data_IF_778933416305
#
_entry.id   IF_778933416305
#
_cell.length_a   1.000
_cell.length_b   1.000
_cell.length_c   1.000
_cell.angle_alpha   90.00
_cell.angle_beta   90.00
_cell.angle_gamma   90.00
#
_symmetry.space_group_name_H-M   'P 1'
#
loop_
_entity.id
_entity.type
_entity.pdbx_description
1 polymer ?
#
# COMPACT_ATOMS: atom_id res chain seq x y z
N UNK A 1 -19.31 -13.16 -10.88
CA UNK A 1 -19.24 -12.49 -12.02
C UNK A 1 -19.20 -11.39 -11.97
N UNK A 2 -18.24 -10.52 -11.76
CA UNK A 2 -18.48 -8.90 -11.77
C UNK A 2 -19.08 -8.37 -13.08
N UNK A 3 -19.54 -7.06 -12.34
CA UNK A 3 -20.29 -6.01 -13.73
C UNK A 3 -19.79 -4.97 -13.80
N UNK A 4 -19.71 -4.55 -14.92
CA UNK A 4 -18.78 -3.44 -15.69
C UNK A 4 -20.45 -2.36 -16.13
N UNK A 5 -19.82 -0.98 -15.59
CA UNK A 5 -20.28 -0.20 -15.80
C UNK A 5 -19.77 0.92 -16.32
N UNK A 6 -20.13 1.02 -17.85
CA UNK A 6 -19.67 2.70 -18.63
C UNK A 6 -19.99 4.01 -17.92
N UNK A 7 -19.36 4.28 -17.43
CA UNK A 7 -19.73 5.60 -16.64
C UNK A 7 -19.87 7.03 -17.34
N UNK A 8 -19.09 6.86 -19.00
CA UNK A 8 -19.56 7.94 -19.87
C UNK A 8 -20.91 7.80 -20.23
N UNK A 9 -22.15 6.98 -19.84
CA UNK A 9 -23.24 6.68 -19.63
C UNK A 9 -23.86 7.55 -18.74
N UNK A 10 -24.92 8.12 -19.02
CA UNK A 10 -25.74 9.05 -17.01
C UNK A 10 -26.09 8.07 -16.59
N UNK A 11 -27.26 7.05 -17.29
CA UNK A 11 -27.80 5.99 -17.01
C UNK A 11 -27.28 4.68 -16.09
N UNK A 12 -26.19 4.06 -17.00
CA UNK A 12 -25.14 2.82 -16.63
C UNK A 12 -24.47 3.75 -15.62
N UNK A 13 -23.75 4.93 -15.73
CA UNK A 13 -22.97 5.82 -14.32
C UNK A 13 -23.89 5.85 -12.79
N UNK A 14 -25.45 6.13 -13.14
CA UNK A 14 -25.77 6.11 -11.66
C UNK A 14 -26.40 4.67 -11.09
N UNK A 15 -26.79 3.53 -12.24
CA UNK A 15 -27.14 1.95 -11.70
C UNK A 15 -25.33 1.82 -11.35
N UNK A 16 -24.53 1.84 -12.20
CA UNK A 16 -23.23 1.66 -11.60
C UNK A 16 -22.65 1.85 -10.22
N UNK A 17 -22.71 3.25 -9.62
CA UNK A 17 -23.05 3.77 -8.30
C UNK A 17 -23.57 3.16 -7.09
N UNK A 18 -24.85 3.57 -7.42
CA UNK A 18 -25.88 2.76 -7.04
C UNK A 18 -25.31 1.02 -6.16
N UNK A 19 -25.01 0.15 -7.47
CA UNK A 19 -24.80 -1.23 -7.30
C UNK A 19 -23.01 -1.22 -6.58
N UNK A 20 -22.25 -0.87 -6.98
CA UNK A 20 -20.55 -0.05 -6.27
C UNK A 20 -20.99 -0.01 -4.82
N UNK A 21 -21.61 1.06 -4.86
CA UNK A 21 -22.12 1.32 -3.19
C UNK A 21 -23.04 0.39 -1.98
N UNK A 22 -24.01 -0.69 -3.02
CA UNK A 22 -24.44 -1.40 -2.05
C UNK A 22 -23.33 -2.83 -1.79
N UNK A 23 -22.29 -3.28 -3.06
CA UNK A 23 -21.17 -3.71 -2.95
C UNK A 23 -20.09 -3.25 -1.81
N UNK A 24 -19.99 -2.20 -1.15
CA UNK A 24 -19.26 -1.85 -0.80
C UNK A 24 -19.58 -1.64 0.98
N UNK A 25 -21.03 -1.74 0.72
CA UNK A 25 -21.74 -1.45 2.35
C UNK A 25 -21.38 -3.16 2.68
N UNK A 26 -21.92 -4.32 1.71
CA UNK A 26 -21.56 -5.63 2.17
C UNK A 26 -20.26 -5.93 2.34
N UNK A 27 -19.05 -5.60 2.22
CA UNK A 27 -17.71 -5.78 2.42
C UNK A 27 -17.29 -6.38 0.98
N UNK A 28 -17.90 -5.97 -0.27
CA UNK A 28 -17.20 -6.98 -1.67
C UNK A 28 -16.70 -5.49 -1.76
N UNK A 29 -15.64 -6.29 -2.57
CA UNK A 29 -14.43 -5.06 -3.48
C UNK A 29 -15.31 -4.71 -5.14
N UNK A 30 -14.56 -3.30 -4.79
CA UNK A 30 -15.09 -2.76 -6.13
C UNK A 30 -13.87 -1.91 -6.96
N UNK A 31 -13.96 -1.40 -8.31
CA UNK A 31 -12.98 -0.91 -8.80
C UNK A 31 -13.55 0.25 -9.33
N UNK A 32 -12.33 1.51 -9.38
CA UNK A 32 -13.13 2.84 -9.39
C UNK A 32 -12.62 3.64 -9.75
N UNK A 33 -12.70 4.28 -11.34
CA UNK A 33 -11.19 5.52 -11.93
C UNK A 33 -11.11 6.35 -10.67
N UNK A 34 -9.83 7.26 -10.94
CA UNK A 34 -9.74 8.22 -10.34
C UNK A 34 -8.35 8.78 -11.26
N UNK A 35 -8.62 10.62 -10.44
CA UNK A 35 -7.51 11.28 -11.56
C UNK A 35 -6.21 10.91 -11.44
N UNK A 36 -5.87 9.95 -11.18
CA UNK A 36 -4.29 9.25 -11.16
C UNK A 36 -4.22 7.90 -11.99
N UNK A 37 -4.30 6.84 -11.34
CA UNK A 37 -4.94 5.68 -11.48
C UNK A 37 -6.03 4.93 -10.86
N UNK A 38 -6.50 4.06 -11.70
CA UNK A 38 -7.66 2.81 -11.22
C UNK A 38 -7.61 2.43 -9.83
N UNK A 39 -8.29 2.76 -8.80
CA UNK A 39 -8.57 2.01 -7.24
C UNK A 39 -9.39 0.76 -7.57
N UNK A 40 -8.51 -0.12 -6.89
CA UNK A 40 -9.74 -0.92 -6.16
C UNK A 40 -10.00 -0.75 -4.72
N UNK A 41 -11.06 -0.79 -4.35
CA UNK A 41 -11.51 -0.45 -2.40
C UNK A 41 -12.49 -1.15 -2.41
N UNK A 42 -12.65 -0.79 -0.54
CA UNK A 42 -13.88 -1.32 -0.17
C UNK A 42 -14.46 -0.33 0.81
N UNK A 43 -15.03 -0.76 2.39
CA UNK A 43 -15.40 0.14 3.26
C UNK A 43 -14.01 0.08 3.67
N UNK A 44 -13.58 1.36 4.34
CA UNK A 44 -12.58 1.62 5.26
C UNK A 44 -12.93 0.76 6.93
N UNK A 45 -13.58 1.04 7.33
CA UNK A 45 -14.45 0.47 8.54
C UNK A 45 -14.35 -0.69 8.67
N UNK A 46 -14.53 -2.08 7.12
CA UNK A 46 -14.69 -3.15 7.86
C UNK A 46 -12.92 -4.07 7.49
N UNK A 47 -12.80 -4.41 9.01
CA UNK A 47 -11.42 -5.21 8.72
C UNK A 47 -11.44 -6.34 7.91
N UNK A 48 -12.73 -7.13 7.94
CA UNK A 48 -12.84 -7.89 6.80
C UNK A 48 -12.24 -7.85 5.47
N UNK A 49 -13.59 -7.01 5.02
CA UNK A 49 -13.07 -6.46 3.85
C UNK A 49 -11.68 -5.52 3.72
N UNK A 50 -11.18 -5.12 4.65
CA UNK A 50 -9.68 -4.20 4.11
C UNK A 50 -8.57 -5.15 3.89
N UNK A 51 -9.20 -6.30 4.53
CA UNK A 51 -8.01 -7.80 4.94
C UNK A 51 -7.85 -8.57 3.55
N UNK A 52 -10.04 -8.72 3.11
CA UNK A 52 -9.88 -9.30 1.59
C UNK A 52 -9.11 -8.06 0.54
N UNK A 53 -9.14 -6.71 0.51
CA UNK A 53 -8.54 -6.47 -0.66
C UNK A 53 -7.19 -6.28 -0.30
N UNK A 54 -6.35 -6.31 0.98
CA UNK A 54 -5.06 -7.03 1.11
C UNK A 54 -4.46 -8.03 0.17
N UNK A 55 -5.01 -9.15 0.56
CA UNK A 55 -5.20 -10.37 -0.24
C UNK A 55 -5.32 -10.30 -1.17
N UNK A 56 -5.99 -9.97 -2.07
CA UNK A 56 -6.09 -9.73 -3.45
C UNK A 56 -5.29 -8.85 -3.92
N UNK A 57 -4.85 -7.68 -3.20
CA UNK A 57 -3.24 -7.44 -3.74
C UNK A 57 -1.88 -8.37 -3.57
N UNK A 58 -2.24 -8.84 -2.90
CA UNK A 58 -0.93 -10.01 -2.48
C UNK A 58 0.12 -9.33 -1.54
N UNK A 59 -0.67 -8.41 -0.50
CA UNK A 59 0.14 -7.55 0.08
C UNK A 59 0.03 -7.62 1.82
N UNK A 60 0.60 -7.88 2.99
CA UNK A 60 0.19 -7.76 3.84
C UNK A 60 -0.15 -6.94 4.78
N UNK A 61 0.32 -6.90 6.15
CA UNK A 61 -0.99 -5.44 6.74
C UNK A 61 0.40 -4.72 6.69
N UNK A 62 1.76 -4.58 7.28
CA UNK A 62 2.77 -4.13 6.82
C UNK A 62 2.70 -3.14 5.52
N UNK A 63 1.53 -3.18 5.12
CA UNK A 63 1.39 -2.09 3.53
C UNK A 63 -0.30 -1.85 3.57
N UNK A 64 -0.46 -0.99 4.57
CA UNK A 64 -2.33 -0.16 4.92
C UNK A 64 -1.90 0.45 3.48
N UNK A 65 -3.47 0.52 3.11
CA UNK A 65 -4.12 1.27 1.98
C UNK A 65 -4.51 2.89 2.47
N UNK A 66 -4.38 3.64 1.86
CA UNK A 66 -4.63 4.72 1.96
C UNK A 66 -6.51 4.73 2.41
N UNK A 67 -6.52 5.68 2.88
CA UNK A 67 -8.38 6.19 2.89
C UNK A 67 -8.94 7.21 1.61
N UNK A 68 -9.43 6.82 0.72
CA UNK A 68 -9.97 8.10 -0.03
C UNK A 68 -11.41 8.94 0.93
N UNK A 69 -11.54 9.76 0.61
CA UNK A 69 -12.60 10.62 0.95
C UNK A 69 -13.68 11.54 0.36
N UNK A 70 -14.99 11.81 0.17
CA UNK A 70 -15.72 12.27 -0.42
C UNK A 70 -16.09 13.98 -0.08
N UNK A 71 -15.24 13.81 0.73
CA UNK A 71 -14.89 15.67 1.34
C UNK A 71 -14.18 15.88 2.15
N UNK A 72 -14.07 17.13 2.35
CA UNK A 72 -12.96 17.99 3.23
C UNK A 72 -13.41 17.51 4.84
N UNK A 73 -14.85 17.52 5.02
CA UNK A 73 -15.10 17.39 6.11
C UNK A 73 -15.02 15.40 6.79
N UNK A 74 -14.64 15.03 5.57
CA UNK A 74 -14.85 13.49 6.28
C UNK A 74 -13.37 13.52 6.10
N UNK A 75 -12.45 14.00 5.56
CA UNK A 75 -11.07 13.95 5.88
C UNK A 75 -11.01 14.48 7.28
N UNK A 76 -11.33 15.46 7.81
CA UNK A 76 -11.14 16.10 8.79
C UNK A 76 -11.69 15.27 10.33
N UNK A 77 -12.54 14.28 10.17
CA UNK A 77 -13.14 13.31 11.01
C UNK A 77 -11.90 11.96 10.84
N UNK A 78 -11.29 12.15 10.04
CA UNK A 78 -10.65 10.81 10.34
C UNK A 78 -8.92 10.88 10.65
N UNK A 79 -8.23 11.55 10.97
CA UNK A 79 -7.05 12.46 11.42
C UNK A 79 -7.51 13.50 12.52
N UNK A 80 -6.36 13.10 14.07
CA UNK A 80 -6.30 13.95 14.90
C UNK A 80 -5.83 15.41 14.64
N UNK A 81 -4.58 16.11 14.30
CA UNK A 81 -4.32 16.94 13.90
C UNK A 81 -3.81 17.32 12.54
N UNK A 82 -4.01 17.99 11.32
CA UNK A 82 -3.38 18.56 10.47
C UNK A 82 -2.58 19.12 10.25
N UNK A 83 -2.17 19.66 11.11
CA UNK A 83 -1.25 21.43 11.39
C UNK A 83 -1.47 22.01 10.62
N UNK A 84 -1.11 22.92 10.58
CA UNK A 84 -0.59 24.06 9.23
C UNK A 84 -0.11 23.75 8.24
N UNK A 85 0.93 22.81 7.81
CA UNK A 85 0.94 22.32 6.90
C UNK A 85 0.20 21.45 5.97
N UNK A 86 -0.44 20.42 6.75
CA UNK A 86 -1.58 19.43 6.58
C UNK A 86 -3.39 20.53 5.72
N UNK A 87 -3.37 21.40 6.29
CA UNK A 87 -4.79 22.57 5.87
C UNK A 87 -3.81 23.19 4.66
N UNK A 88 -2.38 23.41 4.18
CA UNK A 88 -2.46 24.41 3.55
C UNK A 88 -2.52 23.33 2.07
N UNK A 89 -1.78 22.61 2.30
CA UNK A 89 -1.22 21.17 1.33
C UNK A 89 -2.99 20.68 1.16
N UNK A 90 -4.06 20.58 1.39
CA UNK A 90 -5.25 20.07 1.58
C UNK A 90 -6.24 21.25 0.66
N UNK A 91 -6.02 22.74 1.10
CA UNK A 91 -6.57 23.84 0.32
C UNK A 91 -5.96 23.93 -1.14
N UNK A 92 -4.72 23.52 -1.22
CA UNK A 92 -3.52 23.97 -2.68
C UNK A 92 -4.03 22.41 -3.66
N UNK A 93 -3.98 21.27 -3.00
CA UNK A 93 -4.18 20.16 -4.04
C UNK A 93 -5.62 19.31 -3.64
N UNK A 94 -6.27 19.68 -2.94
CA UNK A 94 -7.93 18.40 -2.54
C UNK A 94 -8.59 19.27 -3.45
N UNK A 95 -10.06 18.97 -4.30
CA UNK A 95 -9.52 17.74 -4.43
C UNK A 95 -8.52 17.20 -5.71
N UNK A 96 -7.72 16.16 -5.43
CA UNK A 96 -6.43 15.56 -6.12
C UNK A 96 -5.57 15.03 -6.20
N UNK A 97 -4.41 15.04 -6.32
CA UNK A 97 -3.24 13.42 -6.76
C UNK A 97 -2.62 13.86 -5.29
N UNK A 98 -2.41 14.01 -4.72
CA UNK A 98 -2.08 14.24 -2.85
C UNK A 98 -2.69 13.34 -1.67
N UNK A 99 -1.62 12.49 -1.31
CA UNK A 99 -1.96 12.05 -0.41
C UNK A 99 -1.38 12.11 0.69
N UNK A 100 -2.25 12.08 1.97
CA UNK A 100 -1.77 12.91 3.54
C UNK A 100 -1.51 11.76 4.55
N UNK A 101 -0.47 11.48 4.92
CA UNK A 101 -0.11 10.70 5.40
C UNK A 101 -0.30 11.76 7.67
N UNK A 102 -1.33 11.32 8.16
CA UNK A 102 -1.56 11.96 9.66
C UNK A 102 -1.56 11.17 10.81
N UNK A 103 -1.35 11.50 11.59
CA UNK A 103 -2.36 10.96 12.99
C UNK A 103 -3.60 10.75 12.82
N UNK A 104 -3.92 9.34 13.13
CA UNK A 104 -5.29 8.89 12.96
C UNK A 104 -6.45 9.21 13.99
N UNK A 105 -7.43 9.60 13.62
CA UNK A 105 -8.41 10.56 15.41
C UNK A 105 -8.28 8.80 16.28
N UNK A 106 -7.80 8.89 17.33
CA UNK A 106 -8.04 7.41 18.08
C UNK A 106 -8.88 6.97 18.32
N UNK A 107 -10.13 7.96 18.18
CA UNK A 107 -11.77 6.73 18.63
C UNK A 107 -12.43 5.94 17.36
N UNK A 108 -11.58 6.22 16.41
CA UNK A 108 -12.15 5.21 14.84
C UNK A 108 -11.96 3.82 14.98
N UNK A 109 -13.06 3.29 14.97
CA UNK A 109 -12.57 1.77 15.41
C UNK A 109 -12.68 0.96 14.09
N UNK A 110 -11.23 1.18 13.38
CA UNK A 110 -10.95 0.40 12.05
C UNK A 110 -10.10 -0.52 12.42
N UNK A 111 -9.42 -1.53 11.23
CA UNK A 111 -8.36 -1.81 11.49
C UNK A 111 -7.56 -1.98 9.27
N UNK A 112 -6.97 -0.96 9.48
CA UNK A 112 -6.54 -0.80 7.83
C UNK A 112 -5.13 -1.64 7.98
N UNK A 113 -4.52 -2.00 8.93
CA UNK A 113 -3.38 -3.02 9.09
C UNK A 113 -2.54 -2.26 10.27
N UNK A 114 -1.06 -2.36 9.74
CA UNK A 114 0.07 -2.12 10.86
C UNK A 114 0.22 -0.53 10.45
N UNK A 115 -0.92 0.55 11.19
CA UNK A 115 -0.79 1.62 10.47
C UNK A 115 0.23 2.79 11.53
N UNK A 116 0.47 2.07 12.80
CA UNK A 116 1.10 2.72 13.97
C UNK A 116 0.42 3.52 14.32
N UNK A 117 -0.76 3.74 14.07
CA UNK A 117 -1.63 5.27 14.63
C UNK A 117 -1.63 5.92 13.63
N UNK A 118 -1.29 5.64 12.40
CA UNK A 118 -1.27 6.94 11.01
C UNK A 118 -2.40 6.45 10.06
N UNK A 119 -2.82 7.40 9.11
CA UNK A 119 -3.75 7.60 8.31
C UNK A 119 -3.29 7.79 7.32
N UNK A 120 -2.85 7.14 5.89
CA UNK A 120 -3.26 7.90 4.68
C UNK A 120 -4.62 8.24 4.21
N UNK A 121 -4.93 10.11 3.79
CA UNK A 121 -5.80 10.33 3.74
C UNK A 121 -5.64 10.86 2.03
N UNK A 122 -6.46 11.17 1.44
CA UNK A 122 -6.90 11.58 0.10
C UNK A 122 -8.31 11.61 -0.33
N UNK A 123 -8.27 13.21 -1.05
CA UNK A 123 -9.79 13.72 -1.92
C UNK A 123 -9.53 13.78 -3.31
N UNK A 124 -9.88 12.55 -4.14
CA UNK A 124 -9.62 12.35 -5.51
C UNK A 124 -10.72 13.38 -6.10
N UNK A 125 -9.86 13.94 -7.76
CA UNK A 125 -10.74 14.53 -8.32
C UNK A 125 -11.52 13.91 -9.19
N UNK A 126 -11.72 12.80 -9.15
CA UNK A 126 -12.65 11.80 -10.22
C UNK A 126 -14.21 12.15 -9.95
N UNK A 127 -14.75 12.65 -10.73
CA UNK A 127 -16.03 12.95 -10.59
C UNK A 127 -17.02 11.66 -10.47
N UNK A 128 -16.93 10.41 -10.47
CA UNK A 128 -17.43 8.83 -10.36
C UNK A 128 -17.01 8.34 -9.18
N UNK A 129 -15.77 8.90 -8.69
CA UNK A 129 -14.84 8.36 -7.02
C UNK A 129 -15.76 9.17 -6.13
N UNK A 130 -15.91 10.42 -6.59
CA UNK A 130 -16.07 11.54 -5.03
C UNK A 130 -17.76 11.01 -5.30
N UNK A 131 -18.92 10.69 -6.78
CA UNK A 131 -19.91 10.38 -6.11
C UNK A 131 -20.16 9.11 -5.58
N UNK A 132 -19.68 8.37 -5.77
CA UNK A 132 -19.47 6.77 -4.76
C UNK A 132 -19.13 7.17 -3.52
N UNK A 133 -17.86 8.13 -3.34
CA UNK A 133 -17.25 7.96 -1.93
C UNK A 133 -18.57 9.52 -1.01
N UNK A 134 -19.24 10.23 -1.44
CA UNK A 134 -20.35 10.63 -1.15
C UNK A 134 -21.65 9.75 -0.78
N UNK A 135 -22.30 8.58 -1.55
CA UNK A 135 -22.77 7.60 -1.28
C UNK A 135 -22.03 6.79 0.29
N UNK A 136 -21.57 6.41 -0.30
CA UNK A 136 -20.48 5.25 1.19
C UNK A 136 -19.65 5.88 2.19
N UNK A 137 -19.37 6.99 1.82
CA UNK A 137 -18.30 7.62 3.18
C UNK A 137 -17.14 7.02 2.52
N UNK A 138 -15.91 6.97 3.76
CA UNK A 138 -14.60 6.47 4.06
C UNK A 138 -14.19 4.99 3.13
N UNK A 139 -13.50 5.32 2.30
CA UNK A 139 -12.91 4.08 1.70
C UNK A 139 -11.66 3.26 1.66
N UNK A 140 -11.34 2.61 2.16
CA UNK A 140 -9.80 2.10 1.78
C UNK A 140 -9.55 0.98 0.39
N UNK A 141 -8.84 2.48 -0.50
CA UNK A 141 -8.57 2.35 -1.56
C UNK A 141 -6.89 1.89 -2.04
N UNK A 142 -6.75 1.22 -2.92
CA UNK A 142 -5.55 0.97 -3.77
C UNK A 142 -5.05 0.83 -4.94
N UNK A 143 -3.97 1.27 -5.32
CA UNK A 143 -4.46 1.20 -7.05
C UNK A 143 -4.41 -0.08 -6.99
N UNK A 144 -5.82 -0.38 -8.33
CA UNK A 144 -6.02 -1.79 -9.24
C UNK A 144 -5.30 -2.37 -9.89
N UNK A 145 -4.53 -3.31 -9.37
CA UNK A 145 -3.27 -3.73 -10.01
C UNK A 145 -3.05 -5.08 -9.27
N UNK A 146 -2.34 -6.13 -9.25
CA UNK A 146 -1.67 -6.91 -8.96
C UNK A 146 -0.49 -6.27 -8.02
N UNK A 147 0.22 -6.76 -6.77
CA UNK A 147 1.43 -5.75 -6.53
C UNK A 147 2.76 -5.98 -7.03
N UNK A 148 3.28 -5.18 -7.58
CA UNK A 148 4.57 -5.16 -8.58
C UNK A 148 4.00 -4.90 -9.99
N UNK A 149 2.80 -5.02 -10.12
CA UNK A 149 2.82 -5.21 -11.38
C UNK A 149 1.96 -2.95 -12.01
N UNK A 150 2.34 -3.02 -12.99
CA UNK A 150 1.62 -1.61 -13.60
C UNK A 150 0.59 -1.33 -13.21
N UNK A 151 0.42 0.04 -12.64
CA UNK A 151 -1.09 0.94 -12.39
C UNK A 151 -1.98 0.90 -13.21
N UNK A 152 -3.24 0.13 -13.57
CA UNK A 152 -3.68 0.37 -14.67
C UNK A 152 -4.37 1.88 -14.52
N UNK A 153 -4.69 1.73 -16.04
CA UNK A 153 -5.00 3.25 -16.43
C UNK A 153 -6.38 3.26 -17.02
N UNK A 154 -6.68 2.25 -17.42
CA UNK A 154 -7.99 1.53 -17.82
C UNK A 154 -8.82 0.43 -17.24
N UNK A 155 -9.86 0.26 -17.12
CA UNK A 155 -11.09 -0.36 -16.40
C UNK A 155 -10.02 -2.16 -17.47
N UNK A 156 -10.00 -2.02 -18.74
CA UNK A 156 -9.81 -3.68 -18.97
C UNK A 156 -7.97 -3.92 -18.76
N UNK A 157 -7.30 -3.13 -18.19
CA UNK A 157 -6.32 -3.33 -17.84
C UNK A 157 -6.26 -3.77 -15.79
N UNK A 158 -7.29 -3.34 -15.75
CA UNK A 158 -7.49 -3.62 -13.66
C UNK A 158 -8.13 -4.84 -13.94
N UNK A 159 -9.41 -5.01 -15.22
CA UNK A 159 -10.04 -6.28 -15.26
C UNK A 159 -8.87 -7.58 -15.74
N UNK A 160 -7.84 -7.33 -16.48
CA UNK A 160 -6.67 -8.58 -16.81
C UNK A 160 -6.16 -8.70 -15.63
N UNK A 161 -5.67 -7.77 -14.66
CA UNK A 161 -4.87 -8.07 -13.48
C UNK A 161 -5.65 -8.48 -12.44
N UNK A 162 -6.82 -8.38 -11.97
CA UNK A 162 -7.69 -8.30 -10.95
C UNK A 162 -8.37 -9.67 -10.99
N UNK A 163 -9.11 -9.62 -12.18
CA UNK A 163 -10.14 -11.06 -12.27
C UNK A 163 -11.61 -10.62 -12.04
N UNK A 164 -12.84 -11.46 -12.39
CA UNK A 164 -13.63 -11.04 -12.04
C UNK A 164 -14.19 -12.01 -10.69
N UNK A 165 -13.13 -12.76 -10.23
CA UNK A 165 -13.47 -13.42 -8.72
C UNK A 165 -14.03 -12.76 -7.60
N UNK A 166 -12.95 -12.24 -7.31
CA UNK A 166 -12.86 -10.99 -6.02
C UNK A 166 -13.59 -9.71 -6.09
N UNK A 167 -14.02 -9.10 -6.93
CA UNK A 167 -14.63 -8.05 -7.42
C UNK A 167 -15.90 -8.05 -8.32
N UNK A 168 -16.75 -7.17 -7.26
CA UNK A 168 -17.95 -6.91 -7.45
C UNK A 168 -18.45 -6.56 -8.40
N UNK A 169 -17.76 -5.54 -8.80
CA UNK A 169 -18.21 -4.36 -9.40
C UNK A 169 -17.13 -3.62 -10.11
N UNK A 170 -17.02 -2.95 -11.32
CA UNK A 170 -15.97 -2.53 -12.24
C UNK A 170 -16.65 -0.94 -12.48
N UNK A 171 -16.30 -0.04 -12.18
CA UNK A 171 -16.93 1.65 -12.31
C UNK A 171 -15.79 2.25 -13.83
N UNK A 172 -16.72 1.89 -15.02
CA UNK A 172 -15.53 2.58 -16.17
C UNK A 172 -15.37 3.67 -16.28
N UNK A 173 -14.45 4.64 -15.86
CA UNK A 173 -14.64 6.32 -15.75
C UNK A 173 -14.08 6.68 -17.39
N UNK A 174 -13.75 5.62 -18.64
CA UNK A 174 -12.77 5.76 -19.52
C UNK A 174 -11.30 5.65 -18.99
N UNK A 175 -10.20 5.85 -19.64
CA UNK A 175 -8.77 6.17 -19.41
C UNK A 175 -8.41 7.62 -18.60
N UNK A 176 -7.56 7.04 -17.48
CA UNK A 176 -7.15 8.19 -16.38
C UNK A 176 -6.33 9.44 -16.96
N UNK A 177 -6.99 10.60 -16.81
CA UNK A 177 -6.04 11.87 -17.65
C UNK A 177 -4.63 11.89 -16.84
N UNK A 178 -4.15 11.40 -15.55
CA UNK A 178 -2.70 10.86 -15.44
C UNK A 178 -2.40 9.32 -15.82
N UNK A 179 -0.97 9.07 -15.69
CA UNK A 179 -1.08 7.70 -15.48
C UNK A 179 0.47 7.65 -14.56
N UNK A 180 0.55 8.79 -13.33
CA UNK A 180 1.50 8.83 -12.54
C UNK A 180 0.53 8.83 -11.08
N UNK A 181 0.82 7.75 -10.20
CA UNK A 181 -0.02 7.74 -8.77
C UNK A 181 0.44 8.87 -7.97
N UNK A 182 -0.85 9.20 -7.00
CA UNK A 182 -0.57 10.28 -6.06
C UNK A 182 0.89 10.37 -5.55
N UNK A 183 1.05 11.35 -5.12
CA UNK A 183 2.27 11.81 -4.15
C UNK A 183 2.05 11.84 -2.95
N UNK A 184 2.98 11.00 -1.83
CA UNK A 184 2.45 11.09 -0.49
C UNK A 184 3.09 11.49 0.54
N UNK A 185 2.74 12.40 0.71
CA UNK A 185 3.48 12.92 2.29
C UNK A 185 3.12 12.68 3.28
N UNK A 186 4.19 12.54 4.35
CA UNK A 186 3.82 12.12 5.82
C UNK A 186 4.00 13.86 6.57
N UNK A 187 3.18 13.57 7.57
CA UNK A 187 2.80 15.38 7.69
C UNK A 187 3.16 14.68 9.57
N UNK A 188 3.54 13.66 9.96
CA UNK A 188 3.72 12.72 11.55
C UNK A 188 4.83 13.44 12.25
N UNK A 189 5.86 14.55 11.07
CA UNK A 189 6.88 14.72 11.40
C UNK A 189 6.76 16.47 11.45
N UNK A 190 7.55 17.44 12.40
CA UNK A 190 7.54 18.67 11.83
C UNK A 190 7.99 19.02 10.32
N UNK A 191 8.37 18.37 9.71
CA UNK A 191 8.65 18.83 8.52
C UNK A 191 8.14 17.38 7.68
N UNK A 192 7.09 17.81 6.64
CA UNK A 192 6.52 17.50 5.39
C UNK A 192 7.81 16.35 5.32
N UNK A 193 7.12 15.10 5.08
CA UNK A 193 8.22 14.27 3.80
C UNK A 193 7.77 13.37 2.90
N UNK A 194 8.37 13.65 1.92
CA UNK A 194 7.93 12.60 0.82
C UNK A 194 8.17 11.37 1.13
N UNK A 195 7.12 10.47 1.10
CA UNK A 195 7.18 8.89 1.41
C UNK A 195 7.41 8.17 -0.22
N UNK A 196 6.26 8.75 -1.29
CA UNK A 196 6.42 8.45 -2.32
C UNK A 196 6.36 9.61 -3.57
N UNK A 197 6.83 10.00 -4.36
CA UNK A 197 6.77 10.64 -5.23
C UNK A 197 5.80 10.38 -6.39
N UNK A 198 4.97 11.56 -7.02
CA UNK A 198 3.63 11.27 -7.48
C UNK A 198 3.80 12.31 -8.73
N UNK A 199 2.28 12.60 -8.76
CA UNK A 199 1.89 13.64 -9.82
C UNK A 199 2.24 14.90 -9.56
N UNK A 200 2.31 15.09 -7.67
CA UNK A 200 2.84 16.41 -7.33
C UNK A 200 4.24 16.50 -6.98
N UNK A 201 5.10 17.58 -7.62
CA UNK A 201 6.36 17.71 -7.39
C UNK A 201 6.73 17.86 -6.29
N UNK A 202 8.01 17.84 -5.77
CA UNK A 202 8.54 18.07 -4.42
C UNK A 202 8.55 20.05 -4.97
N UNK A 203 8.82 20.55 -5.18
CA UNK A 203 8.91 21.79 -5.61
C UNK A 203 7.43 22.70 -6.12
N UNK A 204 6.21 21.62 -6.29
CA UNK A 204 5.21 22.53 -5.93
C UNK A 204 4.83 22.02 -4.04
N UNK A 205 4.90 21.17 -3.74
CA UNK A 205 5.09 20.78 -2.11
C UNK A 205 6.34 21.93 -1.46
N UNK A 206 7.23 22.36 -2.05
CA UNK A 206 8.18 23.42 -1.00
C UNK A 206 7.39 24.56 -0.97
N UNK A 207 6.68 24.95 -2.74
CA UNK A 207 5.73 26.31 -2.74
C UNK A 207 4.41 26.86 -1.65
N UNK A 208 4.34 25.48 -1.22
CA UNK A 208 3.39 25.71 -0.43
C UNK A 208 3.63 25.68 1.26
N UNK A 209 4.86 24.59 1.82
CA UNK A 209 5.12 24.20 2.79
C UNK A 209 6.64 24.80 3.04
N UNK A 210 7.45 25.45 2.23
CA UNK A 210 8.64 25.64 2.31
C UNK A 210 9.56 24.64 2.14
N UNK A 211 9.98 24.93 3.48
CA UNK A 211 10.93 23.26 3.58
C UNK A 211 10.17 21.72 3.68
N UNK A 212 10.56 21.01 2.45
CA UNK A 212 10.07 19.60 2.76
C UNK A 212 11.05 18.68 2.23
N UNK A 213 11.52 17.20 3.11
CA UNK A 213 12.15 16.12 2.95
C UNK A 213 11.45 15.99 2.10
N UNK A 214 12.47 15.39 0.93
CA UNK A 214 12.78 14.78 -0.40
C UNK A 214 12.70 13.43 -0.05
N UNK A 215 12.03 12.60 -1.25
CA UNK A 215 12.20 10.92 -1.37
C UNK A 215 13.74 10.01 -0.39
N UNK A 216 13.61 9.69 0.53
CA UNK A 216 14.96 9.01 0.92
C UNK A 216 14.83 7.85 -0.21
N UNK A 217 15.78 8.10 -1.20
CA UNK A 217 15.88 6.90 -1.86
C UNK A 217 16.27 5.43 -0.57
N UNK A 218 15.31 5.04 -1.09
CA UNK A 218 16.22 3.26 -0.82
C UNK A 218 17.10 2.55 -1.51
N UNK A 219 18.31 2.85 -1.53
CA UNK A 219 18.89 2.19 -2.43
C UNK A 219 18.43 0.91 -3.34
N UNK A 220 19.15 0.76 -4.66
CA UNK A 220 18.17 -0.52 -5.18
C UNK A 220 18.54 -1.80 -4.40
N UNK A 221 17.33 -2.44 -4.16
CA UNK A 221 17.02 -3.71 -3.86
C UNK A 221 17.95 -4.44 -4.27
N UNK A 222 19.04 -5.21 -3.44
CA UNK A 222 19.88 -5.74 -4.49
C UNK A 222 19.13 -7.00 -4.67
N UNK A 223 18.93 -7.73 -5.78
CA UNK A 223 18.13 -8.98 -6.38
C UNK A 223 18.58 -10.19 -4.93
N UNK A 224 17.71 -10.89 -4.51
CA UNK A 224 17.64 -11.68 -3.72
C UNK A 224 18.40 -12.82 -4.47
N UNK A 225 20.08 -13.29 -4.16
CA UNK A 225 20.87 -14.14 -4.89
C UNK A 225 20.03 -15.22 -4.48
N UNK A 226 19.85 -15.94 -6.10
CA UNK A 226 18.88 -17.49 -6.04
C UNK A 226 19.79 -18.09 -5.37
N UNK A 227 20.00 -19.16 -4.48
CA UNK A 227 20.50 -20.03 -4.19
C UNK A 227 19.92 -20.67 -5.15
N UNK A 228 20.58 -21.90 -6.00
CA UNK A 228 20.75 -23.14 -6.84
C UNK A 228 21.20 -23.17 -7.93
N UNK A 229 22.35 -23.46 -8.45
CA UNK A 229 22.88 -24.00 -9.86
C UNK A 229 24.20 -24.44 -9.13
N UNK A 230 24.38 -25.52 -8.61
CA UNK A 230 25.27 -26.31 -8.65
C UNK A 230 25.29 -27.27 -9.60
N UNK A 231 26.39 -26.84 -10.86
CA UNK A 231 26.77 -27.35 -12.20
C UNK A 231 28.26 -28.55 -11.73
N UNK A 232 27.81 -29.74 -11.68
CA UNK A 232 29.00 -30.52 -12.01
C UNK A 232 30.40 -30.31 -13.03
N UNK A 233 31.28 -30.53 -12.51
CA UNK A 233 32.69 -30.69 -13.32
C UNK A 233 33.72 -31.60 -12.91
N UNK A 234 33.13 -32.64 -13.34
CA UNK A 234 34.93 -33.89 -13.13
C UNK A 234 35.97 -33.42 -13.86
N UNK A 235 36.78 -33.77 -12.43
CA UNK A 235 38.16 -33.17 -13.07
C UNK A 235 39.41 -34.35 -11.83
N UNK A 236 39.95 -35.34 -12.69
CA UNK A 236 40.48 -36.32 -12.36
C UNK A 236 41.57 -36.05 -11.88
N UNK A 237 42.34 -36.57 -10.87
CA UNK A 237 43.81 -36.89 -10.63
C UNK A 237 44.26 -36.86 -9.56
N UNK A 238 44.90 -37.73 -8.84
CA UNK A 238 46.28 -38.51 -7.98
C UNK A 238 46.32 -38.08 -6.70
N UNK A 239 46.46 -39.38 -6.30
CA UNK A 239 46.83 -39.81 -4.78
C UNK A 239 48.73 -39.51 -4.83
N UNK A 240 48.98 -39.00 -3.74
CA UNK A 240 49.69 -40.20 -2.98
C UNK A 240 50.06 -40.28 -1.85
N UNK A 241 50.24 -41.60 -1.35
CA UNK A 241 50.46 -42.72 0.04
C UNK A 241 50.64 -42.01 1.38
N UNK A 242 50.58 -42.79 2.10
CA UNK A 242 50.23 -42.10 3.71
C UNK A 242 51.79 -42.33 4.67
N UNK A 243 51.68 -41.69 5.93
CA UNK A 243 52.65 -41.23 7.14
C UNK A 243 52.02 -41.78 8.48
N UNK A 244 52.64 -42.91 8.47
CA UNK A 244 52.13 -43.35 9.94
C UNK A 244 53.26 -42.67 10.94
N UNK A 245 52.68 -43.29 12.56
CA UNK A 245 52.52 -42.12 13.62
C UNK A 245 53.59 -42.02 14.89
N UNK A 246 53.60 -40.96 15.50
CA UNK A 246 54.38 -41.37 16.71
C UNK A 246 53.21 -41.23 17.89
N UNK A 247 53.90 -42.10 18.75
CA UNK A 247 53.28 -42.32 19.90
C UNK A 247 53.61 -40.98 21.20
N UNK A 248 53.13 -41.91 22.14
CA UNK A 248 53.73 -41.16 23.70
C UNK A 248 53.63 -39.37 23.73
N UNK A 249 52.91 -39.34 25.15
CA UNK A 249 53.42 -39.75 26.17
C UNK A 249 52.24 -38.90 26.99
N UNK A 250 51.98 -40.09 28.75
CA UNK A 250 50.83 -39.96 29.69
C UNK A 250 50.92 -38.90 30.37
N UNK A 251 49.76 -38.76 30.99
CA UNK A 251 49.74 -37.97 32.61
C UNK A 251 48.42 -37.75 32.91
N UNK A 252 48.00 -39.12 33.23
CA UNK A 252 46.82 -38.85 34.69
C UNK A 252 47.12 -38.42 36.04
N UNK A 253 46.63 -38.24 37.25
CA UNK A 253 44.66 -38.06 37.71
C UNK A 253 44.90 -36.96 38.51
N UNK A 254 43.75 -36.49 39.26
CA UNK A 254 43.72 -35.68 40.23
C UNK A 254 42.29 -35.26 40.35
N UNK A 255 41.75 -35.94 40.94
CA UNK A 255 40.51 -35.35 42.65
C UNK A 255 39.37 -34.52 42.16
N UNK A 256 38.48 -34.71 42.04
CA UNK A 256 37.53 -33.35 42.94
C UNK A 256 37.73 -33.49 44.59
N UNK A 257 37.34 -32.89 45.33
CA UNK A 257 35.80 -32.83 45.76
C UNK A 257 34.95 -31.78 45.93
N UNK A 258 33.48 -31.72 46.18
CA UNK A 258 32.64 -31.87 47.18
C UNK A 258 32.73 -30.31 48.01
N UNK A 259 31.48 -29.78 48.35
CA UNK A 259 30.62 -28.93 49.17
C UNK A 259 30.03 -27.70 48.79
N UNK A 260 28.84 -28.01 48.63
CA UNK A 260 27.56 -27.80 49.94
C UNK A 260 27.34 -26.55 50.45
N UNK A 261 25.79 -26.26 49.91
CA UNK A 261 25.86 -25.01 51.02
C UNK A 261 25.61 -23.85 51.17
N UNK A 262 24.60 -22.90 50.29
CA UNK A 262 23.36 -22.07 51.21
C UNK A 262 22.60 -21.58 50.63
#
# INVERSE_FOLDING_TARGET
MSRIYDCADETARKDGIADAASAVRRGDLVVLPTDTVYGIGTDAFSPTAVARLLATKGRGREMPPPVLVGSMRAANALVDDLGNHGRDLMEEFWPGPLTLVCTATPSLSWDLGDTKGTVGVRMPMDPVALDLLKEVGPMAVSSANKSGQPSATRVEEAVEQLGDEDIAVYLDGGETESRVSSTIVDLTYAVPRVLRAGAVSIEQLRAVCGTVIGELRRGPRKPARSEGAEAEDAGEATDPEPRAPREEDRGAPGTAPDGDKN
#
